data_IF_579688557935
#
_entry.id   IF_579688557935
#
_cell.length_a   1.000
_cell.length_b   1.000
_cell.length_c   1.000
_cell.angle_alpha   90.00
_cell.angle_beta   90.00
_cell.angle_gamma   90.00
#
_symmetry.space_group_name_H-M   'P 1'
#
loop_
_entity.id
_entity.type
_entity.pdbx_description
1 polymer ?
#
# COMPACT_ATOMS: atom_id res chain seq x y z
N UNK A 1 2.74 -10.73 4.22
CA UNK A 1 1.65 -9.21 4.41
C UNK A 1 -0.27 -9.72 3.98
N UNK A 2 -0.67 -9.32 5.18
CA UNK A 2 -1.61 -9.96 5.00
C UNK A 2 -3.01 -8.50 4.49
N UNK A 3 -3.65 -8.40 3.59
CA UNK A 3 -5.27 -7.64 3.48
C UNK A 3 -5.82 -7.96 2.97
N UNK A 4 -7.46 -7.74 3.57
CA UNK A 4 -8.80 -8.01 3.71
C UNK A 4 -9.54 -7.16 2.76
N UNK A 5 -10.05 -7.92 1.89
CA UNK A 5 -11.87 -7.10 1.26
C UNK A 5 -13.40 -7.69 1.49
N UNK A 6 -14.02 -7.31 1.13
CA UNK A 6 -15.41 -7.72 1.54
C UNK A 6 -15.65 -9.16 0.72
N UNK A 7 -15.14 -9.46 -0.26
CA UNK A 7 -15.45 -10.79 -1.24
C UNK A 7 -13.76 -11.49 -0.43
N UNK A 8 -13.00 -11.09 -0.06
CA UNK A 8 -11.96 -11.99 0.39
C UNK A 8 -10.97 -11.35 1.63
N UNK A 9 -10.98 -12.57 2.77
CA UNK A 9 -10.33 -12.21 4.02
C UNK A 9 -9.45 -11.72 3.83
N UNK A 10 -7.62 -12.48 2.72
CA UNK A 10 -7.05 -11.53 3.07
C UNK A 10 -6.40 -11.77 1.45
N UNK A 11 -5.18 -11.37 1.38
CA UNK A 11 -4.09 -12.28 0.33
C UNK A 11 -2.68 -11.69 0.80
N UNK A 12 -1.24 -12.77 0.24
CA UNK A 12 0.00 -12.50 0.85
C UNK A 12 0.48 -13.09 -0.67
N UNK A 13 2.26 -12.90 -0.75
CA UNK A 13 3.51 -13.37 -1.04
C UNK A 13 3.78 -14.57 -0.36
N UNK A 14 3.93 -16.05 -0.64
CA UNK A 14 5.13 -16.78 0.07
C UNK A 14 6.26 -17.09 -0.76
N UNK A 15 7.08 -16.22 0.18
CA UNK A 15 8.06 -16.29 0.10
C UNK A 15 9.12 -17.17 -0.59
N UNK A 16 8.65 -18.81 0.02
CA UNK A 16 9.18 -20.15 0.82
C UNK A 16 8.93 -20.88 -0.81
N UNK A 17 7.48 -20.48 -1.26
CA UNK A 17 7.11 -21.24 -2.80
C UNK A 17 7.02 -20.27 -3.88
N UNK A 18 7.98 -19.12 -3.74
CA UNK A 18 7.23 -17.59 -4.57
C UNK A 18 6.42 -17.88 -5.45
N UNK A 19 4.85 -17.57 -4.42
CA UNK A 19 3.76 -17.48 -5.11
C UNK A 19 2.85 -16.53 -4.40
N UNK A 20 1.89 -16.10 -5.19
CA UNK A 20 0.69 -15.29 -4.47
C UNK A 20 -0.65 -16.19 -3.77
N UNK A 21 -0.76 -16.16 -2.65
CA UNK A 21 -2.11 -16.44 -2.00
C UNK A 21 -3.08 -15.97 -1.50
N UNK A 22 -4.41 -16.19 -1.70
CA UNK A 22 -5.75 -15.26 -1.38
C UNK A 22 -5.96 -16.52 -0.83
N UNK A 23 -6.92 -15.71 1.12
CA UNK A 23 -7.54 -16.59 1.45
C UNK A 23 -8.65 -15.99 2.01
N UNK A 24 -10.14 -16.47 1.93
CA UNK A 24 -11.42 -15.91 2.24
C UNK A 24 -11.48 -16.15 3.75
N UNK A 25 -12.65 -15.31 4.16
CA UNK A 25 -12.92 -15.35 5.57
C UNK A 25 -13.06 -16.49 6.73
N UNK A 26 -13.20 -17.71 5.53
CA UNK A 26 -13.64 -18.82 6.18
C UNK A 26 -12.23 -20.05 5.88
N UNK A 27 -11.10 -18.99 6.47
CA UNK A 27 -10.06 -19.84 5.76
C UNK A 27 -9.81 -20.46 4.65
N UNK A 28 -10.25 -20.74 3.80
CA UNK A 28 -10.04 -21.10 2.36
C UNK A 28 -8.86 -20.65 2.01
N UNK A 29 -7.88 -21.10 1.39
CA UNK A 29 -6.83 -20.80 0.63
C UNK A 29 -6.73 -20.91 -0.42
N UNK A 30 -6.38 -20.42 -1.33
CA UNK A 30 -6.35 -20.63 -2.95
C UNK A 30 -4.65 -19.96 -3.31
N UNK A 31 -4.61 -20.12 -4.73
CA UNK A 31 -3.29 -20.15 -5.16
C UNK A 31 -3.63 -19.00 -5.91
N UNK A 32 -3.02 -17.98 -6.77
CA UNK A 32 -3.47 -17.21 -8.10
C UNK A 32 -2.74 -18.47 -8.79
N UNK A 33 -3.71 -17.99 -10.07
CA UNK A 33 -3.41 -19.25 -11.73
C UNK A 33 -2.07 -18.52 -12.50
N UNK A 34 -1.92 -19.32 -12.80
CA UNK A 34 -0.90 -19.06 -14.32
C UNK A 34 -1.84 -19.12 -15.37
N UNK A 35 -2.81 -18.80 -15.38
CA UNK A 35 -3.81 -18.29 -16.55
C UNK A 35 -3.80 -16.67 -16.97
N UNK A 36 -3.09 -15.91 -16.55
CA UNK A 36 -2.89 -14.58 -16.80
C UNK A 36 -1.61 -14.35 -17.77
N UNK A 37 -1.91 -13.33 -18.09
CA UNK A 37 -0.35 -12.47 -18.99
C UNK A 37 0.63 -12.98 -18.25
N UNK A 38 1.29 -12.91 -17.25
CA UNK A 38 2.45 -13.49 -16.57
C UNK A 38 2.01 -13.90 -15.17
N UNK A 39 3.39 -15.05 -15.06
CA UNK A 39 3.31 -16.36 -13.99
C UNK A 39 2.90 -15.08 -12.47
N UNK A 40 2.29 -16.00 -12.05
CA UNK A 40 1.89 -16.05 -10.22
C UNK A 40 2.64 -16.61 -9.82
N UNK A 41 2.86 -18.17 -10.05
CA UNK A 41 3.09 -18.76 -8.90
C UNK A 41 5.02 -19.46 -9.74
N UNK A 42 5.88 -20.05 -8.78
CA UNK A 42 7.56 -20.16 -9.28
C UNK A 42 7.70 -18.88 -9.82
N UNK A 43 7.78 -17.97 -8.78
CA UNK A 43 8.74 -16.44 -9.42
C UNK A 43 10.20 -16.89 -9.56
N UNK A 44 11.19 -16.77 -10.24
CA UNK A 44 12.14 -16.42 -9.99
C UNK A 44 13.18 -16.57 -8.74
N UNK A 45 13.90 -17.54 -8.74
CA UNK A 45 14.27 -17.06 -7.13
C UNK A 45 15.22 -16.09 -6.55
N UNK A 46 15.58 -15.65 -7.63
CA UNK A 46 16.39 -14.44 -6.95
C UNK A 46 15.26 -13.41 -6.99
N UNK A 47 14.13 -13.38 -7.00
CA UNK A 47 13.14 -12.35 -6.97
C UNK A 47 13.01 -12.04 -5.52
N UNK A 48 13.09 -10.77 -5.15
CA UNK A 48 13.06 -10.35 -3.45
C UNK A 48 11.72 -9.54 -3.63
N UNK A 49 10.56 -10.10 -3.15
CA UNK A 49 9.73 -8.84 -2.23
C UNK A 49 10.22 -7.68 -2.01
N UNK A 50 9.66 -6.57 -2.19
CA UNK A 50 9.83 -5.49 -1.82
C UNK A 50 8.55 -4.55 -0.81
N UNK A 51 7.90 -4.57 -1.70
CA UNK A 51 6.14 -4.24 -1.66
C UNK A 51 5.31 -5.02 -1.70
N UNK A 52 4.47 -5.08 -1.35
CA UNK A 52 3.04 -5.64 -1.66
C UNK A 52 1.84 -4.67 -0.79
N UNK A 53 0.73 -4.43 -1.79
CA UNK A 53 -0.13 -3.10 -1.17
C UNK A 53 -1.60 -3.38 -2.12
N UNK A 54 -2.16 -2.91 -1.35
CA UNK A 54 -3.79 -3.66 -1.75
C UNK A 54 -4.31 -1.99 -3.01
N UNK A 55 -5.16 -2.23 -3.78
CA UNK A 55 -6.02 -1.07 -4.50
C UNK A 55 -7.64 -1.01 -5.12
N UNK A 56 -8.11 -0.69 -4.47
CA UNK A 56 -9.70 -0.86 -4.11
C UNK A 56 -9.99 0.12 -5.84
N UNK A 57 -9.11 0.71 -6.50
CA UNK A 57 -9.90 2.10 -7.52
C UNK A 57 -10.04 1.28 -8.35
N UNK A 58 -11.66 1.53 -9.09
CA UNK A 58 -12.48 0.39 -10.02
C UNK A 58 -12.33 -1.04 -9.72
N UNK A 59 -11.50 -1.42 -9.55
CA UNK A 59 -11.38 -2.84 -9.10
C UNK A 59 -10.70 -3.29 -7.96
N UNK A 60 -10.80 -4.45 -7.62
CA UNK A 60 -10.00 -5.33 -6.09
C UNK A 60 -8.69 -5.52 -6.90
N UNK A 61 -7.45 -5.09 -6.74
CA UNK A 61 -6.24 -5.05 -7.38
C UNK A 61 -5.02 -5.31 -6.32
N UNK A 62 -3.95 -5.75 -6.75
CA UNK A 62 -2.91 -5.19 -6.16
C UNK A 62 -1.78 -4.76 -6.38
N UNK A 63 -0.54 -4.28 -5.94
CA UNK A 63 0.68 -4.29 -6.19
C UNK A 63 1.73 -4.92 -5.72
N UNK A 64 2.96 -5.12 -6.10
CA UNK A 64 3.80 -6.13 -5.72
C UNK A 64 5.05 -5.82 -6.66
N UNK A 65 5.81 -5.22 -5.93
CA UNK A 65 7.33 -5.01 -5.82
C UNK A 65 8.53 -5.72 -6.04
N UNK A 66 8.78 -6.01 -7.07
CA UNK A 66 10.17 -7.48 -6.88
C UNK A 66 11.57 -6.92 -7.06
N UNK A 67 12.51 -7.10 -6.63
CA UNK A 67 13.67 -7.05 -7.04
C UNK A 67 14.55 -8.07 -7.73
N UNK A 68 15.14 -8.84 -8.38
CA UNK A 68 16.09 -9.44 -9.54
C UNK A 68 17.18 -9.46 -8.35
N UNK A 69 18.12 -10.44 -8.71
CA UNK A 69 19.09 -10.52 -8.06
C UNK A 69 20.27 -9.46 -8.52
N UNK A 70 19.99 -8.78 -9.87
CA UNK A 70 20.57 -8.03 -10.34
C UNK A 70 20.30 -6.32 -9.86
N UNK A 71 19.34 -6.33 -8.57
CA UNK A 71 18.55 -5.21 -8.10
C UNK A 71 17.74 -4.08 -9.45
N UNK A 72 17.75 -5.24 -10.40
CA UNK A 72 16.19 -4.72 -11.35
C UNK A 72 14.88 -4.83 -10.39
N UNK A 73 14.14 -3.53 -10.89
CA UNK A 73 12.76 -4.06 -10.17
C UNK A 73 11.90 -3.87 -11.32
N UNK A 74 10.48 -4.83 -10.74
CA UNK A 74 9.11 -5.01 -11.15
C UNK A 74 8.16 -4.46 -10.68
N UNK A 75 7.45 -3.81 -11.45
CA UNK A 75 5.80 -3.51 -10.88
C UNK A 75 4.91 -4.64 -11.76
N UNK A 76 4.76 -5.85 -10.33
CA UNK A 76 3.59 -6.67 -10.72
C UNK A 76 2.05 -6.30 -10.53
N UNK A 77 1.17 -5.76 -11.63
CA UNK A 77 -0.33 -5.75 -11.04
C UNK A 77 -0.96 -7.15 -11.20
N UNK A 78 -2.00 -6.69 -10.01
CA UNK A 78 -2.59 -8.44 -9.84
C UNK A 78 -4.16 -7.92 -9.82
N UNK A 79 -4.72 -8.92 -10.32
CA UNK A 79 -6.32 -8.93 -10.52
C UNK A 79 -6.33 -9.91 -9.60
N UNK A 80 -7.22 -9.64 -8.25
CA UNK A 80 -7.59 -10.47 -7.03
C UNK A 80 -9.04 -10.55 -7.33
N UNK A 81 -9.58 -10.44 -8.02
CA UNK A 81 -10.75 -11.29 -8.82
C UNK A 81 -10.49 -11.97 -9.76
N UNK A 82 -9.56 -12.46 -10.22
CA UNK A 82 -9.27 -13.59 -11.45
C UNK A 82 -8.37 -14.60 -10.36
N UNK A 83 -7.51 -13.57 -9.58
CA UNK A 83 -6.28 -14.17 -8.95
C UNK A 83 -5.62 -14.37 -10.52
N UNK A 84 -4.67 -13.12 -10.93
CA UNK A 84 -4.22 -13.27 -11.92
C UNK A 84 -3.03 -11.96 -11.74
N UNK A 85 -2.17 -12.16 -12.28
CA UNK A 85 -0.96 -11.37 -12.47
C UNK A 85 -1.40 -10.83 -13.68
N UNK A 86 -1.97 -9.63 -13.86
CA UNK A 86 -2.68 -9.07 -15.69
C UNK A 86 -1.42 -8.06 -16.03
N UNK A 87 -0.34 -7.64 -15.04
CA UNK A 87 0.67 -6.64 -15.96
C UNK A 87 1.87 -7.17 -15.18
N UNK A 88 2.99 -7.00 -15.86
CA UNK A 88 4.61 -6.75 -15.20
C UNK A 88 5.28 -5.54 -16.30
N UNK A 89 5.41 -4.68 -15.54
CA UNK A 89 6.35 -3.89 -15.99
C UNK A 89 7.68 -3.69 -15.06
N UNK A 90 8.68 -3.44 -16.17
CA UNK A 90 9.86 -3.19 -15.29
C UNK A 90 9.68 -1.99 -14.93
N UNK A 91 10.12 -1.76 -13.87
CA UNK A 91 10.63 -0.01 -13.52
C UNK A 91 11.95 0.72 -14.05
N UNK A 92 11.91 1.76 -13.93
CA UNK A 92 12.91 2.48 -14.69
C UNK A 92 12.90 3.70 -14.40
N UNK A 93 13.65 4.55 -13.64
CA UNK A 93 13.22 6.13 -13.21
C UNK A 93 13.66 6.02 -11.57
N UNK A 94 12.57 6.97 -10.94
CA UNK A 94 12.64 7.31 -9.96
C UNK A 94 12.51 6.07 -8.84
N UNK A 95 11.27 5.61 -9.14
CA UNK A 95 10.38 4.34 -8.91
C UNK A 95 12.02 3.14 -8.60
N UNK A 96 12.32 2.96 -9.51
CA UNK A 96 13.37 1.81 -9.65
C UNK A 96 14.35 2.24 -9.04
N UNK A 97 14.57 3.55 -7.83
CA UNK A 97 15.55 3.63 -7.39
C UNK A 97 14.75 3.74 -5.71
N UNK A 98 13.84 3.84 -5.51
CA UNK A 98 13.24 4.05 -4.40
C UNK A 98 13.28 2.87 -3.24
N UNK A 99 13.55 3.49 -1.83
CA UNK A 99 13.67 2.78 -1.11
C UNK A 99 12.58 2.11 0.13
N UNK A 100 11.80 3.34 0.42
CA UNK A 100 9.83 2.60 0.39
C UNK A 100 9.06 2.66 -0.69
N UNK A 101 8.34 2.31 -0.55
CA UNK A 101 6.84 2.19 -1.33
C UNK A 101 5.43 2.15 -0.37
N UNK A 102 4.19 3.12 -1.11
CA UNK A 102 3.18 3.02 -0.51
C UNK A 102 2.52 2.79 -2.06
N UNK A 103 1.00 2.68 -1.91
CA UNK A 103 0.07 3.19 -3.10
C UNK A 103 -0.96 4.03 -2.73
N UNK A 104 -1.80 4.54 -3.14
CA UNK A 104 -2.74 4.59 -2.88
C UNK A 104 -4.05 3.82 -3.25
N UNK A 105 -5.02 3.48 -2.12
CA UNK A 105 -5.51 2.34 -2.05
C UNK A 105 -6.85 2.61 -2.59
N UNK A 106 -7.30 3.63 -3.01
CA UNK A 106 -9.05 4.01 -3.05
C UNK A 106 -9.35 4.94 -4.06
N UNK A 107 -8.37 5.94 -4.54
CA UNK A 107 -8.50 7.11 -5.08
C UNK A 107 -7.88 6.86 -6.66
N UNK A 108 -6.51 6.44 -6.95
CA UNK A 108 -6.15 6.20 -7.74
C UNK A 108 -5.28 4.84 -8.32
N UNK A 109 -4.60 4.65 -9.41
CA UNK A 109 -4.04 3.71 -9.93
C UNK A 109 -2.42 4.31 -9.84
N UNK A 110 -2.01 4.19 -8.34
CA UNK A 110 -0.53 5.23 -8.72
C UNK A 110 0.07 4.52 -7.31
N UNK A 111 1.28 4.02 -7.59
CA UNK A 111 2.07 3.51 -6.54
C UNK A 111 3.33 5.28 -5.92
N UNK A 112 3.65 5.31 -4.80
CA UNK A 112 4.37 6.08 -4.55
C UNK A 112 6.08 5.50 -4.05
N UNK A 113 7.26 6.52 -4.25
CA UNK A 113 8.35 5.74 -3.87
C UNK A 113 8.78 6.79 -3.18
N UNK A 114 9.78 6.48 -2.33
CA UNK A 114 10.35 7.32 -1.65
C UNK A 114 12.13 7.43 -2.10
N UNK A 115 12.77 7.96 -2.38
CA UNK A 115 14.26 8.61 -3.31
C UNK A 115 14.41 9.70 -3.17
N UNK A 116 15.86 9.79 -2.71
CA UNK A 116 16.80 10.80 -1.66
C UNK A 116 15.76 12.10 -0.96
N UNK A 117 14.90 11.39 -0.38
CA UNK A 117 14.50 11.92 1.18
C UNK A 117 13.04 12.77 0.26
N UNK A 118 12.68 12.34 -1.08
CA UNK A 118 11.76 12.96 -1.60
C UNK A 118 10.63 11.92 -2.13
N UNK A 119 9.18 12.37 -2.21
CA UNK A 119 7.94 11.51 -2.32
C UNK A 119 7.94 11.51 -3.86
N UNK A 120 7.64 10.98 -4.47
CA UNK A 120 7.28 10.37 -6.21
C UNK A 120 6.09 10.13 -6.02
N UNK A 121 5.42 10.24 -6.73
CA UNK A 121 4.38 9.00 -7.67
C UNK A 121 4.21 8.42 -8.68
N UNK A 122 3.84 7.61 -9.33
CA UNK A 122 4.41 6.90 -10.37
C UNK A 122 2.44 6.24 -11.09
N UNK A 123 2.50 6.67 -12.05
CA UNK A 123 1.14 6.29 -12.27
C UNK A 123 0.99 5.06 -13.19
N UNK A 124 0.65 3.52 -13.02
CA UNK A 124 0.56 3.00 -13.20
C UNK A 124 0.10 2.44 -14.57
N UNK A 125 -0.74 3.45 -15.30
CA UNK A 125 -1.20 3.38 -16.19
C UNK A 125 -0.75 4.52 -17.26
N UNK A 126 0.00 5.29 -16.80
CA UNK A 126 0.93 5.89 -17.98
C UNK A 126 2.02 5.87 -17.48
N UNK A 127 2.83 5.02 -16.57
CA UNK A 127 4.26 5.05 -16.74
C UNK A 127 4.98 6.29 -16.17
N UNK A 128 4.28 7.19 -15.85
CA UNK A 128 4.51 8.73 -15.88
C UNK A 128 4.96 8.73 -14.21
N UNK A 129 5.54 9.24 -13.96
CA UNK A 129 6.50 10.19 -12.89
C UNK A 129 6.52 11.46 -12.13
N UNK A 130 6.15 11.75 -11.09
CA UNK A 130 5.96 13.21 -10.70
C UNK A 130 6.28 13.24 -9.43
N UNK A 131 7.26 14.22 -8.83
CA UNK A 131 7.85 14.43 -7.59
C UNK A 131 6.25 15.27 -6.88
N UNK A 132 5.90 14.79 -6.04
CA UNK A 132 4.81 15.53 -4.81
C UNK A 132 5.58 16.62 -4.05
N UNK A 133 5.16 17.38 -3.90
CA UNK A 133 5.38 18.74 -3.45
C UNK A 133 4.89 18.79 -1.67
N UNK A 134 6.05 18.16 -1.36
CA UNK A 134 5.15 17.90 0.54
C UNK A 134 6.62 19.13 1.29
N UNK A 135 6.41 20.27 1.42
CA UNK A 135 7.14 21.20 1.85
C UNK A 135 7.55 21.45 2.90
N UNK A 136 6.95 20.74 3.79
CA UNK A 136 6.71 21.04 5.92
C UNK A 136 8.04 19.52 6.45
N UNK A 137 8.24 18.54 5.33
CA UNK A 137 8.99 17.98 6.17
C UNK A 137 10.06 18.18 6.56
N UNK A 138 10.14 17.88 8.22
CA UNK A 138 11.77 17.76 8.88
C UNK A 138 12.16 16.61 9.37
N UNK A 139 13.10 16.21 8.90
CA UNK A 139 13.76 14.85 9.11
C UNK A 139 13.31 13.97 7.73
N UNK A 140 14.21 12.69 7.83
CA UNK A 140 14.40 11.56 6.74
C UNK A 140 13.03 10.94 6.88
N UNK A 141 12.88 10.85 5.86
CA UNK A 141 11.42 10.40 5.85
C UNK A 141 11.99 8.36 5.65
N UNK A 142 11.26 7.97 6.83
CA UNK A 142 10.94 6.81 7.12
C UNK A 142 9.88 5.98 6.94
N UNK A 143 8.94 6.12 6.73
CA UNK A 143 7.64 5.65 6.59
C UNK A 143 6.73 6.93 5.25
N UNK A 144 5.90 5.98 4.67
CA UNK A 144 4.95 6.12 3.62
C UNK A 144 3.66 5.24 3.49
N UNK A 145 2.70 5.56 3.74
CA UNK A 145 1.08 4.80 3.46
C UNK A 145 -0.05 5.42 2.91
N UNK A 146 -0.39 5.06 2.36
CA UNK A 146 -2.50 5.27 2.66
C UNK A 146 -2.73 4.71 3.44
N UNK A 147 -3.70 5.84 4.47
CA UNK A 147 -4.48 5.59 6.14
C UNK A 147 -5.53 6.53 5.57
N UNK A 148 -6.74 5.13 5.59
CA UNK A 148 -8.16 5.58 5.39
C UNK A 148 -8.99 5.06 6.30
N UNK A 149 -10.18 5.46 6.58
CA UNK A 149 -11.39 4.86 7.22
C UNK A 149 -12.60 5.28 6.37
N UNK A 150 -13.56 4.43 6.22
CA UNK A 150 -14.78 5.01 5.50
C UNK A 150 -15.79 4.14 6.02
N UNK A 151 -17.05 4.95 6.74
CA UNK A 151 -17.82 3.84 6.84
C UNK A 151 -19.01 4.96 6.84
N UNK A 152 -19.20 5.27 5.89
CA UNK A 152 -20.89 6.51 6.15
C UNK A 152 -22.16 5.62 6.58
N UNK A 153 -22.00 4.28 6.95
CA UNK A 153 -23.44 4.25 8.00
C UNK A 153 -23.47 4.36 9.39
N UNK A 154 -22.00 4.48 10.07
CA UNK A 154 -21.93 4.36 11.22
C UNK A 154 -20.91 5.42 11.89
N UNK A 155 -19.98 5.45 11.09
CA UNK A 155 -19.24 7.37 11.93
C UNK A 155 -18.69 7.81 10.57
N UNK A 156 -19.47 8.51 9.74
CA UNK A 156 -19.10 9.15 8.67
C UNK A 156 -18.52 10.31 9.35
N UNK A 157 -18.64 10.73 10.29
CA UNK A 157 -17.61 12.01 10.56
C UNK A 157 -16.47 11.93 11.25
N UNK A 158 -15.98 10.44 11.12
CA UNK A 158 -14.91 10.06 11.68
C UNK A 158 -13.70 9.86 10.09
N UNK A 159 -14.63 9.68 8.66
CA UNK A 159 -13.87 9.37 7.49
C UNK A 159 -12.89 10.16 7.47
N UNK A 160 -11.75 9.20 7.00
CA UNK A 160 -10.48 10.01 6.34
C UNK A 160 -9.66 9.28 5.24
N UNK A 161 -9.35 9.71 4.27
CA UNK A 161 -8.31 9.60 3.33
C UNK A 161 -6.76 10.35 3.17
N UNK A 162 -5.91 9.92 3.68
CA UNK A 162 -5.00 10.42 3.39
C UNK A 162 -3.62 9.66 3.08
N UNK A 163 -2.83 9.97 2.46
CA UNK A 163 -1.37 9.71 2.42
C UNK A 163 -0.43 10.60 3.56
N UNK A 164 0.03 9.61 4.22
CA UNK A 164 1.12 9.83 5.15
C UNK A 164 2.38 9.28 4.99
N UNK A 165 3.13 10.72 5.46
CA UNK A 165 4.46 10.79 5.56
C UNK A 165 5.09 10.26 6.92
N UNK A 166 5.95 9.96 7.24
CA UNK A 166 6.27 9.67 8.73
C UNK A 166 8.14 10.06 8.46
N UNK A 167 8.54 11.12 9.30
CA UNK A 167 10.19 11.52 8.77
C UNK A 167 10.12 10.72 10.55
N UNK A 168 11.91 11.16 10.77
CA UNK A 168 12.52 10.66 11.91
C UNK A 168 13.28 11.63 11.82
N UNK A 169 13.68 12.48 13.32
CA UNK A 169 15.17 12.67 13.53
C UNK A 169 14.95 13.34 15.10
N UNK A 170 16.31 13.28 15.71
CA UNK A 170 16.53 13.14 16.46
C UNK A 170 16.14 12.11 17.76
N UNK A 171 15.94 11.02 17.31
CA UNK A 171 14.92 10.00 18.21
C UNK A 171 13.55 10.43 18.28
N UNK A 172 13.16 11.10 17.42
CA UNK A 172 11.50 11.51 17.57
C UNK A 172 11.02 10.89 16.00
N UNK A 173 9.71 11.10 16.05
CA UNK A 173 8.89 10.64 14.61
C UNK A 173 7.77 12.05 14.40
N UNK A 174 7.59 12.67 13.36
CA UNK A 174 6.57 13.11 13.11
C UNK A 174 5.98 12.34 11.70
N UNK A 175 4.65 12.40 11.98
CA UNK A 175 3.38 11.78 10.80
C UNK A 175 2.70 12.99 9.92
N UNK A 176 2.93 13.48 9.05
CA UNK A 176 2.19 14.17 8.12
C UNK A 176 1.40 13.25 7.18
N UNK A 177 -0.28 14.04 7.67
CA UNK A 177 -0.97 13.14 7.00
C UNK A 177 -1.87 14.67 5.58
N UNK A 178 -1.73 14.10 4.34
CA UNK A 178 -2.30 14.90 3.53
C UNK A 178 -3.43 14.22 2.59
N UNK A 179 -4.33 15.66 2.93
CA UNK A 179 -5.65 15.07 1.62
C UNK A 179 -5.24 14.86 0.77
N UNK A 180 -5.51 13.87 -0.26
CA UNK A 180 -5.12 13.62 -1.44
C UNK A 180 -6.70 13.91 -2.44
N UNK A 181 -6.62 14.19 -4.01
CA UNK A 181 -7.47 13.96 -5.06
C UNK A 181 -6.77 13.06 -6.12
N UNK A 182 -6.98 11.83 -6.38
CA UNK A 182 -6.40 11.47 -7.05
C UNK A 182 -5.06 10.51 -6.68
N UNK A 183 -5.03 10.55 -5.48
CA UNK A 183 -3.51 10.56 -5.14
C UNK A 183 -2.17 11.63 -4.90
N UNK A 184 -2.70 12.45 -5.41
CA UNK A 184 -1.95 13.84 -5.55
C UNK A 184 -2.35 14.81 -3.89
N UNK A 185 -1.58 15.05 -3.53
CA UNK A 185 -1.02 16.06 -2.24
C UNK A 185 -2.38 17.52 -2.85
N UNK A 186 -3.24 18.34 -1.54
CA UNK A 186 -4.10 19.25 -2.53
C UNK A 186 -3.24 20.50 -1.83
N UNK A 187 -2.52 20.16 -1.02
CA UNK A 187 -1.63 21.22 0.14
C UNK A 187 -1.06 20.75 1.33
N UNK A 188 -0.76 21.53 1.88
CA UNK A 188 -0.06 21.38 3.03
C UNK A 188 -0.34 19.99 4.03
N UNK A 189 -0.37 19.40 5.33
CA UNK A 189 -0.71 18.11 5.34
C UNK A 189 -1.30 19.34 6.78
N UNK A 190 -2.74 18.00 6.63
CA UNK A 190 -3.58 18.73 7.56
C UNK A 190 -3.48 18.50 9.28
N UNK A 191 -2.90 17.50 9.68
CA UNK A 191 -2.53 16.81 10.78
C UNK A 191 -1.07 16.47 11.15
N UNK A 192 -0.45 16.83 11.99
CA UNK A 192 0.75 16.41 12.15
C UNK A 192 0.50 15.58 13.57
N UNK A 193 1.17 13.93 13.71
CA UNK A 193 1.18 13.24 14.58
C UNK A 193 2.72 13.27 15.14
N UNK A 194 2.80 13.42 16.27
CA UNK A 194 4.23 13.19 17.40
C UNK A 194 5.04 12.79 18.22
N UNK A 195 5.38 12.45 18.43
CA UNK A 195 5.96 11.17 19.22
C UNK A 195 7.96 10.67 19.09
N UNK A 196 8.11 9.78 20.39
CA UNK A 196 9.61 9.37 20.69
C UNK A 196 9.68 8.03 19.53
N UNK A 197 11.03 7.67 19.12
CA UNK A 197 10.93 6.87 18.13
C UNK A 197 11.39 6.41 16.80
N UNK A 198 10.94 5.62 15.78
CA UNK A 198 11.04 5.87 15.00
C UNK A 198 9.57 4.94 14.47
N UNK A 199 8.68 5.08 13.44
CA UNK A 199 7.47 4.98 12.83
C UNK A 199 7.42 3.46 12.00
N UNK A 200 7.40 2.35 12.58
CA UNK A 200 7.41 1.15 11.81
C UNK A 200 6.01 1.05 11.13
N UNK A 201 4.67 1.51 11.72
CA UNK A 201 3.69 1.22 10.89
C UNK A 201 2.54 2.05 11.72
N UNK A 202 1.40 2.40 11.16
CA UNK A 202 0.20 2.73 11.55
C UNK A 202 -1.06 2.20 11.69
N UNK A 203 -1.90 1.75 12.43
CA UNK A 203 -3.15 1.42 12.14
C UNK A 203 -4.35 2.92 12.93
N UNK A 204 -5.27 2.78 11.96
CA UNK A 204 -6.91 3.63 13.26
C UNK A 204 -7.49 2.48 14.03
N UNK A 205 -7.79 3.42 14.84
CA UNK A 205 -9.07 2.43 15.76
C UNK A 205 -10.63 3.52 15.60
N UNK A 206 -11.63 3.09 14.81
CA UNK A 206 -12.51 3.85 14.77
C UNK A 206 -13.33 4.14 16.64
N UNK A 207 -13.57 5.42 16.86
CA UNK A 207 -14.65 5.10 18.20
C UNK A 207 -15.49 4.58 18.77
N UNK A 208 -16.11 4.49 17.54
CA UNK A 208 -17.48 3.95 17.13
C UNK A 208 -17.38 2.80 17.13
N UNK A 209 -15.95 1.73 17.24
CA UNK A 209 -16.03 0.52 17.08
C UNK A 209 -15.99 0.13 19.10
N UNK A 210 -17.71 -0.52 18.70
CA UNK A 210 -17.76 -1.16 20.37
C UNK A 210 -16.80 -2.44 20.92
N UNK A 211 -16.65 -2.30 22.01
CA UNK A 211 -15.84 -2.82 22.70
C UNK A 211 -16.30 -4.73 22.77
N UNK A 212 -17.36 -5.27 22.04
CA UNK A 212 -17.93 -6.07 21.98
C UNK A 212 -17.84 -6.86 20.77
N UNK A 213 -17.08 -7.95 20.04
CA UNK A 213 -16.80 -8.10 19.13
C UNK A 213 -18.10 -8.68 18.29
N UNK A 214 -19.14 -9.50 19.40
CA UNK A 214 -20.09 -9.41 18.50
C UNK A 214 -20.81 -8.21 17.66
N UNK A 215 -20.69 -6.81 18.26
CA UNK A 215 -21.13 -5.96 17.51
C UNK A 215 -19.98 -5.07 16.33
N UNK A 216 -19.05 -5.68 16.25
CA UNK A 216 -17.95 -4.94 15.19
C UNK A 216 -18.46 -5.26 13.80
N UNK A 217 -19.03 -4.35 13.26
CA UNK A 217 -20.01 -4.64 12.04
C UNK A 217 -18.87 -3.45 11.12
N UNK A 218 -18.02 -4.13 10.21
CA UNK A 218 -17.37 -3.92 8.95
C UNK A 218 -15.88 -4.11 9.16
N UNK A 219 -15.31 -4.82 7.63
CA UNK A 219 -14.07 -5.11 7.65
C UNK A 219 -13.00 -3.80 7.81
N UNK A 220 -12.09 -3.86 8.57
CA UNK A 220 -11.43 -3.45 8.81
C UNK A 220 -9.93 -3.43 7.88
N UNK A 221 -9.22 -2.92 6.47
CA UNK A 221 -8.14 -3.16 6.00
C UNK A 221 -6.91 -3.13 6.48
N UNK A 222 -6.45 -4.22 6.82
CA UNK A 222 -4.95 -4.00 8.05
C UNK A 222 -4.23 -4.92 7.05
N UNK A 223 -3.48 -3.49 6.29
CA UNK A 223 -1.98 -3.36 5.77
C UNK A 223 -0.98 -4.07 6.77
N UNK A 224 -0.59 -5.21 6.35
CA UNK A 224 0.43 -5.50 7.70
C UNK A 224 1.80 -5.61 6.69
N UNK A 225 2.73 -4.42 6.56
CA UNK A 225 4.14 -4.36 6.49
C UNK A 225 5.07 -4.93 7.71
#
# INVERSE_FOLDING_TARGET
MIYSDKTFGSFLYDELNRRFLGFTANYAISTFKDDGEFPANNLPEDYKLLYLGYNSFGSASAYAIFADGHQKKYLYHLDLSKRIVKDKQTLEGRLADAVLYANNETQANVVYGVVDNEVWMYSVESGEEQRLNLNELDGEITYVSNRYWTNDAIDSQNNFNYLAVGTHKDGKYRIYLYNTIGGKPTGGSVRILKGEGKVVKVHFNSPGMPEDNAKAQGGYPISSN
#
